data_IF_724139501674
#
_entry.id   IF_724139501674
#
_cell.length_a   1.000
_cell.length_b   1.000
_cell.length_c   1.000
_cell.angle_alpha   90.00
_cell.angle_beta   90.00
_cell.angle_gamma   90.00
#
_symmetry.space_group_name_H-M   'P 1'
#
loop_
_entity.id
_entity.type
_entity.pdbx_description
1 polymer ?
#
# COMPACT_ATOMS: atom_id res chain seq x y z
N UNK A 1 23.40 45.89 -55.97
CA UNK A 1 24.45 46.26 -57.18
C UNK A 1 24.96 45.39 -57.84
N UNK A 2 24.00 45.00 -58.80
CA UNK A 2 25.15 44.38 -59.99
C UNK A 2 26.21 45.18 -60.84
N UNK A 3 26.77 44.90 -61.60
CA UNK A 3 27.03 43.54 -62.81
C UNK A 3 28.06 43.01 -62.81
N UNK A 4 27.95 41.80 -63.35
CA UNK A 4 27.70 41.85 -65.00
C UNK A 4 28.74 41.56 -65.75
N UNK A 5 28.66 40.66 -66.73
CA UNK A 5 29.43 40.17 -67.89
C UNK A 5 30.86 39.29 -68.19
N UNK A 6 31.04 38.79 -69.21
CA UNK A 6 30.64 38.17 -70.42
C UNK A 6 31.95 36.90 -71.09
N UNK A 7 31.33 36.01 -71.39
CA UNK A 7 30.94 35.41 -73.13
C UNK A 7 32.75 35.12 -73.44
N UNK A 8 33.25 33.94 -73.92
CA UNK A 8 32.91 33.88 -75.22
C UNK A 8 33.55 32.49 -75.63
N UNK A 9 32.71 31.57 -76.24
CA UNK A 9 32.79 30.95 -77.46
C UNK A 9 34.27 30.28 -77.91
N UNK A 10 34.51 28.81 -78.40
CA UNK A 10 35.55 28.32 -79.23
C UNK A 10 35.28 27.05 -79.67
N UNK A 11 34.28 26.34 -80.57
CA UNK A 11 34.23 25.43 -81.51
C UNK A 11 35.67 24.54 -81.42
N UNK A 12 35.17 22.84 -82.04
CA UNK A 12 34.91 22.44 -82.70
C UNK A 12 35.11 20.89 -82.35
N UNK A 13 34.09 20.00 -82.27
CA UNK A 13 34.40 18.77 -83.38
C UNK A 13 35.58 17.78 -83.53
N UNK A 14 34.46 16.31 -82.86
CA UNK A 14 34.60 15.18 -83.56
C UNK A 14 35.77 14.20 -82.64
N UNK A 15 35.53 13.01 -82.09
CA UNK A 15 35.78 11.73 -82.96
C UNK A 15 34.81 10.82 -81.73
N UNK A 16 33.26 10.38 -82.38
CA UNK A 16 33.02 9.01 -81.67
C UNK A 16 33.60 8.23 -81.83
N UNK A 17 33.54 6.94 -81.12
CA UNK A 17 33.28 5.72 -81.19
C UNK A 17 34.68 5.09 -80.02
N UNK A 18 34.60 4.42 -79.40
CA UNK A 18 35.08 3.78 -78.33
C UNK A 18 34.78 3.47 -76.96
N UNK A 19 34.12 4.16 -76.37
CA UNK A 19 33.87 4.55 -75.17
C UNK A 19 32.68 3.66 -74.02
N UNK A 20 31.75 3.07 -74.59
CA UNK A 20 30.18 2.33 -74.07
C UNK A 20 30.95 0.95 -73.92
N UNK A 21 31.93 0.26 -74.23
CA UNK A 21 32.12 -1.41 -74.16
C UNK A 21 32.48 -0.81 -72.48
N UNK A 22 33.58 -0.07 -72.20
CA UNK A 22 34.00 -0.03 -70.64
C UNK A 22 33.54 0.80 -69.67
N UNK A 23 32.16 1.29 -69.92
CA UNK A 23 30.96 1.40 -68.12
C UNK A 23 30.55 0.92 -68.30
N UNK A 24 29.82 0.06 -69.01
CA UNK A 24 29.24 -1.65 -68.84
C UNK A 24 29.90 -2.59 -67.92
N UNK A 25 31.12 -2.86 -68.20
CA UNK A 25 31.89 -3.71 -67.42
C UNK A 25 32.60 -3.64 -66.21
N UNK A 26 32.40 -1.73 -65.76
CA UNK A 26 32.96 -1.32 -64.75
C UNK A 26 31.42 -1.22 -63.76
N UNK A 27 30.47 -0.97 -64.35
CA UNK A 27 29.03 -0.96 -63.47
C UNK A 27 28.31 -2.38 -62.92
N UNK A 28 28.90 -3.20 -64.06
CA UNK A 28 28.56 -4.56 -63.17
C UNK A 28 29.35 -5.06 -62.21
N UNK A 29 30.84 -4.93 -62.83
CA UNK A 29 31.97 -5.47 -61.27
C UNK A 29 31.29 -4.12 -60.07
N UNK A 30 31.05 -3.01 -60.12
CA UNK A 30 30.63 -2.64 -58.95
C UNK A 30 29.62 -2.79 -58.42
N UNK A 31 28.85 -3.42 -59.24
CA UNK A 31 27.58 -3.94 -58.65
C UNK A 31 27.49 -5.50 -57.77
N UNK A 32 28.54 -6.22 -58.11
CA UNK A 32 28.76 -7.65 -58.03
C UNK A 32 29.59 -7.32 -56.37
N UNK A 33 30.53 -6.45 -56.52
CA UNK A 33 31.24 -6.36 -55.25
C UNK A 33 30.04 -5.16 -54.38
N UNK A 34 28.93 -4.76 -54.55
CA UNK A 34 28.25 -4.16 -53.24
C UNK A 34 27.53 -5.09 -53.32
N UNK A 35 27.44 -6.09 -53.73
CA UNK A 35 26.49 -6.94 -53.01
C UNK A 35 26.75 -7.96 -52.64
N UNK A 36 28.11 -8.44 -53.04
CA UNK A 36 29.04 -9.17 -52.15
C UNK A 36 29.40 -8.84 -50.16
N UNK A 37 29.26 -7.40 -50.82
CA UNK A 37 29.59 -6.48 -49.42
C UNK A 37 28.56 -6.47 -48.46
N UNK A 38 27.07 -6.44 -48.48
CA UNK A 38 26.20 -6.42 -48.16
C UNK A 38 25.81 -7.71 -47.84
N UNK A 39 26.13 -9.18 -48.84
CA UNK A 39 25.60 -10.39 -48.06
C UNK A 39 27.14 -10.65 -47.00
N UNK A 40 28.03 -10.31 -46.97
CA UNK A 40 28.90 -10.56 -45.84
C UNK A 40 29.03 -9.33 -44.89
N UNK A 41 28.67 -8.65 -45.00
CA UNK A 41 27.92 -7.31 -43.70
C UNK A 41 26.62 -8.30 -43.00
N UNK A 42 25.40 -8.82 -43.64
CA UNK A 42 24.66 -9.82 -43.35
C UNK A 42 25.02 -11.35 -42.61
N UNK A 43 26.06 -11.85 -43.22
CA UNK A 43 26.29 -12.71 -41.99
C UNK A 43 27.25 -12.88 -41.05
N UNK A 44 28.02 -12.14 -41.36
CA UNK A 44 28.34 -10.74 -39.66
C UNK A 44 27.32 -10.48 -39.03
N UNK A 45 26.43 -10.22 -39.03
CA UNK A 45 25.34 -9.67 -38.36
C UNK A 45 24.57 -11.12 -37.64
N UNK A 46 24.51 -12.19 -38.72
CA UNK A 46 23.68 -13.31 -38.24
C UNK A 46 24.79 -14.40 -37.67
N UNK A 47 25.83 -13.89 -37.55
CA UNK A 47 27.01 -14.85 -36.48
C UNK A 47 26.96 -13.75 -35.22
N UNK A 48 27.48 -12.67 -35.15
CA UNK A 48 26.77 -11.89 -34.20
C UNK A 48 25.56 -12.08 -33.39
N UNK A 49 24.09 -12.07 -33.77
CA UNK A 49 22.95 -12.43 -33.18
C UNK A 49 22.92 -13.93 -32.71
N UNK A 50 23.32 -14.70 -33.37
CA UNK A 50 24.03 -16.18 -33.18
C UNK A 50 24.57 -16.38 -31.95
N UNK A 51 25.84 -15.50 -31.62
CA UNK A 51 26.57 -15.60 -31.14
C UNK A 51 26.00 -14.72 -29.72
N UNK A 52 25.54 -13.14 -29.45
CA UNK A 52 24.73 -12.66 -28.88
C UNK A 52 23.70 -14.33 -28.22
N UNK A 53 22.82 -14.79 -29.02
CA UNK A 53 21.94 -15.99 -28.31
C UNK A 53 22.67 -16.86 -27.73
N UNK A 54 23.85 -17.39 -28.29
CA UNK A 54 24.73 -18.31 -27.22
C UNK A 54 25.11 -17.60 -26.11
N UNK A 55 25.67 -16.40 -26.31
CA UNK A 55 26.40 -16.21 -25.07
C UNK A 55 25.19 -15.60 -23.28
N UNK A 56 24.21 -15.98 -23.83
CA UNK A 56 23.35 -15.78 -22.79
C UNK A 56 23.52 -17.02 -21.49
N UNK A 57 24.55 -16.70 -20.82
CA UNK A 57 24.66 -18.17 -20.02
C UNK A 57 22.63 -18.22 -19.68
N UNK A 58 22.80 -19.81 -18.94
CA UNK A 58 21.82 -20.19 -18.10
C UNK A 58 21.71 -19.55 -16.82
N UNK A 59 22.70 -18.91 -16.29
CA UNK A 59 22.65 -18.09 -15.13
C UNK A 59 22.06 -16.75 -15.07
N UNK A 60 21.87 -16.91 -16.49
CA UNK A 60 20.80 -15.20 -16.22
C UNK A 60 19.36 -15.57 -15.83
N UNK A 61 18.69 -17.21 -16.05
CA UNK A 61 17.56 -16.87 -14.95
C UNK A 61 17.47 -16.99 -13.45
N UNK A 62 18.77 -17.29 -12.92
CA UNK A 62 19.19 -17.05 -11.14
C UNK A 62 19.05 -15.41 -11.06
N UNK A 63 19.09 -14.40 -11.79
CA UNK A 63 19.18 -13.18 -11.26
C UNK A 63 17.67 -13.00 -11.47
N UNK A 64 16.61 -13.15 -11.76
CA UNK A 64 15.17 -13.15 -12.37
C UNK A 64 14.49 -12.90 -10.44
N UNK A 65 14.80 -11.91 -9.81
CA UNK A 65 14.26 -11.65 -8.31
C UNK A 65 12.58 -12.25 -8.56
N UNK A 66 12.33 -12.44 -7.13
CA UNK A 66 10.90 -13.62 -7.53
C UNK A 66 10.11 -12.18 -7.16
N UNK A 67 8.91 -12.10 -7.61
CA UNK A 67 8.02 -11.27 -7.60
C UNK A 67 7.45 -11.63 -6.03
N UNK A 68 7.13 -10.52 -5.08
CA UNK A 68 6.65 -10.80 -3.63
C UNK A 68 6.07 -10.06 -3.02
N UNK A 69 5.30 -10.27 -2.22
CA UNK A 69 4.30 -9.14 -1.53
C UNK A 69 5.27 -8.93 -0.51
N UNK A 70 5.50 -7.29 -0.15
CA UNK A 70 6.36 -6.81 1.19
C UNK A 70 5.68 -6.43 2.39
N UNK A 71 5.23 -6.94 3.30
CA UNK A 71 4.55 -7.02 4.70
C UNK A 71 5.47 -6.16 5.77
N UNK A 72 5.55 -4.82 5.97
CA UNK A 72 6.23 -4.34 6.88
C UNK A 72 4.96 -4.49 8.42
N UNK A 73 5.19 -4.51 9.76
CA UNK A 73 4.44 -4.59 10.97
C UNK A 73 3.61 -5.65 11.19
N UNK A 74 4.48 -7.07 10.54
CA UNK A 74 3.84 -7.93 9.98
C UNK A 74 3.21 -9.03 11.22
N UNK A 75 3.63 -8.66 12.71
CA UNK A 75 3.80 -9.16 13.82
C UNK A 75 2.39 -8.70 14.76
N UNK A 76 1.79 -7.11 14.03
CA UNK A 76 0.65 -6.67 14.34
C UNK A 76 -0.79 -7.86 14.23
N UNK A 77 -1.76 -6.85 14.62
CA UNK A 77 -3.11 -7.55 14.35
C UNK A 77 -3.40 -7.66 13.15
N UNK A 78 -3.14 -6.79 12.25
CA UNK A 78 -3.91 -6.83 10.92
C UNK A 78 -3.35 -7.91 10.02
N UNK A 79 -1.66 -7.46 10.44
CA UNK A 79 -0.70 -8.55 10.05
C UNK A 79 -1.05 -9.82 9.92
N UNK A 80 -1.36 -10.15 11.06
CA UNK A 80 -1.49 -11.97 11.04
C UNK A 80 -2.65 -12.36 10.55
N UNK A 81 -4.18 -11.78 10.34
CA UNK A 81 -4.83 -12.15 9.27
C UNK A 81 -4.47 -11.56 7.68
N UNK A 82 -4.27 -10.49 7.48
CA UNK A 82 -3.47 -10.33 6.18
C UNK A 82 -2.68 -11.87 5.71
N UNK A 83 -1.76 -12.22 6.29
CA UNK A 83 -0.49 -13.31 5.72
C UNK A 83 -1.51 -14.72 5.86
N UNK A 84 -2.40 -14.93 6.80
CA UNK A 84 -3.59 -15.98 6.53
C UNK A 84 -4.23 -16.00 5.27
N UNK A 85 -4.65 -14.61 5.15
CA UNK A 85 -5.79 -14.46 3.74
C UNK A 85 -4.67 -14.51 2.41
N UNK A 86 -3.12 -14.09 2.23
CA UNK A 86 -2.26 -14.58 1.16
C UNK A 86 -2.00 -15.57 1.02
N UNK A 87 -1.95 -16.21 2.36
CA UNK A 87 -1.16 -17.78 2.26
C UNK A 87 -2.24 -18.20 1.22
N UNK A 88 -3.37 -18.56 2.01
CA UNK A 88 -4.80 -18.90 1.65
C UNK A 88 -4.93 -19.04 -0.35
N UNK A 89 -4.23 -17.75 -0.63
CA UNK A 89 -4.59 -17.09 -2.10
C UNK A 89 -3.10 -17.99 -3.12
N UNK A 90 -2.08 -18.03 -2.74
CA UNK A 90 -0.89 -18.31 -2.73
C UNK A 90 -0.51 -18.14 -4.24
N UNK A 91 -1.01 -16.86 -4.35
CA UNK A 91 -0.49 -16.43 -6.25
C UNK A 91 1.00 -15.66 -6.21
N UNK A 92 1.31 -14.90 -4.93
CA UNK A 92 2.65 -14.53 -4.57
C UNK A 92 3.30 -14.60 -3.32
N UNK A 93 4.70 -15.13 -3.66
CA UNK A 93 5.38 -15.09 -2.15
C UNK A 93 5.10 -13.70 -1.10
N UNK A 94 5.61 -14.19 0.15
CA UNK A 94 5.23 -13.60 0.79
C UNK A 94 6.45 -13.30 2.05
N UNK A 95 7.44 -11.91 2.15
CA UNK A 95 8.26 -11.47 2.84
C UNK A 95 8.07 -10.36 3.75
N UNK A 96 7.94 -10.97 5.15
CA UNK A 96 7.80 -10.05 6.32
C UNK A 96 8.64 -9.02 6.49
N UNK A 97 8.54 -8.25 7.22
CA UNK A 97 9.95 -7.03 7.77
C UNK A 97 8.84 -6.79 9.22
N UNK A 98 9.80 -7.18 10.50
CA UNK A 98 9.10 -6.68 11.89
C UNK A 98 9.98 -6.58 12.77
N UNK A 99 9.99 -5.69 13.96
CA UNK A 99 10.99 -5.12 14.61
C UNK A 99 11.42 -6.69 15.74
N UNK A 100 10.60 -7.42 15.48
CA UNK A 100 10.12 -9.18 15.91
C UNK A 100 10.20 -10.01 15.37
N UNK A 101 10.44 -11.02 15.55
CA UNK A 101 9.86 -12.65 15.15
C UNK A 101 8.72 -12.73 15.33
N UNK A 102 7.58 -13.13 14.14
CA UNK A 102 6.46 -13.89 13.94
C UNK A 102 6.19 -15.11 14.90
N UNK A 103 5.09 -15.00 15.28
CA UNK A 103 4.92 -16.83 16.15
C UNK A 103 4.81 -17.41 14.87
N UNK A 104 5.54 -19.02 15.20
CA UNK A 104 5.93 -19.65 14.64
C UNK A 104 4.64 -20.15 14.04
N UNK A 105 3.19 -20.11 14.24
CA UNK A 105 2.59 -19.89 13.17
C UNK A 105 2.15 -19.69 11.70
N UNK A 106 2.32 -18.10 12.71
CA UNK A 106 2.55 -17.37 11.10
C UNK A 106 3.92 -17.49 10.43
N UNK A 107 4.82 -17.70 10.64
CA UNK A 107 6.37 -17.86 10.31
C UNK A 107 6.32 -18.54 8.83
N UNK A 108 5.60 -20.13 9.14
CA UNK A 108 5.30 -21.33 8.58
C UNK A 108 4.90 -21.09 7.14
N UNK A 109 3.89 -19.67 6.95
CA UNK A 109 3.19 -19.38 6.27
C UNK A 109 3.73 -18.03 4.60
N UNK A 110 4.90 -17.52 5.88
CA UNK A 110 5.79 -16.94 5.10
C UNK A 110 7.33 -17.28 4.17
N UNK A 111 7.38 -16.92 3.18
CA UNK A 111 8.96 -17.62 2.49
C UNK A 111 9.66 -16.94 2.96
N UNK A 112 9.70 -15.84 3.94
CA UNK A 112 10.95 -14.96 4.33
C UNK A 112 10.53 -14.00 5.58
N UNK A 113 11.20 -14.43 6.56
CA UNK A 113 11.24 -13.39 7.30
C UNK A 113 12.24 -12.78 7.64
N UNK A 114 11.90 -11.15 7.88
CA UNK A 114 13.42 -10.63 8.25
C UNK A 114 12.66 -9.30 9.74
N UNK A 115 14.06 -9.51 10.49
CA UNK A 115 13.97 -8.60 11.47
C UNK A 115 14.70 -7.55 11.54
N UNK A 116 13.78 -6.46 11.07
CA UNK A 116 14.77 -5.30 11.64
C UNK A 116 13.94 -4.14 11.91
N UNK A 117 14.43 -2.84 11.67
CA UNK A 117 13.51 -1.53 11.47
C UNK A 117 13.42 -0.97 10.29
N UNK A 118 11.85 -0.13 9.85
CA UNK A 118 12.04 0.59 8.40
C UNK A 118 13.06 1.50 8.16
N UNK A 119 12.96 1.86 8.98
CA UNK A 119 14.19 2.90 9.53
C UNK A 119 15.58 2.73 9.03
N UNK A 120 16.15 1.89 8.73
CA UNK A 120 17.44 0.99 8.40
C UNK A 120 17.14 0.75 6.86
N UNK A 121 17.48 2.44 6.26
CA UNK A 121 18.04 2.13 4.64
C UNK A 121 18.60 1.04 3.89
N UNK A 122 19.98 0.75 4.63
CA UNK A 122 20.61 -0.62 4.50
C UNK A 122 19.91 -1.82 4.21
N UNK A 123 19.02 -1.77 5.07
CA UNK A 123 18.00 -2.96 5.70
C UNK A 123 17.09 -3.19 4.22
N UNK A 124 16.46 -1.91 3.84
CA UNK A 124 15.71 -1.99 3.05
C UNK A 124 16.11 -2.15 1.35
N UNK A 125 17.62 -1.48 1.07
CA UNK A 125 18.33 -2.05 -0.05
C UNK A 125 18.86 -3.33 -0.10
N UNK A 126 19.09 -4.10 0.68
CA UNK A 126 19.30 -5.51 0.66
C UNK A 126 18.07 -6.39 0.15
N UNK A 127 16.68 -6.01 0.72
CA UNK A 127 15.45 -6.74 0.32
C UNK A 127 15.19 -6.34 -1.13
N UNK A 128 15.59 -4.86 -2.06
CA UNK A 128 15.45 -4.91 -2.99
C UNK A 128 16.37 -5.55 -3.86
N UNK A 129 17.63 -5.49 -3.20
CA UNK A 129 18.51 -6.82 -4.29
C UNK A 129 18.09 -7.89 -4.22
N UNK A 130 17.51 -8.60 -3.42
CA UNK A 130 17.26 -10.21 -4.00
C UNK A 130 15.75 -10.18 -4.09
N UNK A 131 14.85 -9.27 -3.87
CA UNK A 131 12.88 -9.78 -3.82
C UNK A 131 12.78 -8.41 -4.74
N UNK A 132 11.86 -8.86 -5.98
CA UNK A 132 11.06 -8.05 -6.88
C UNK A 132 9.69 -7.57 -5.84
N UNK A 133 9.29 -6.82 -5.25
CA UNK A 133 8.59 -5.97 -4.43
C UNK A 133 7.85 -5.53 -5.50
N UNK A 134 6.17 -6.30 -5.81
CA UNK A 134 5.02 -5.33 -6.74
C UNK A 134 4.00 -5.17 -5.85
N UNK A 135 3.58 -5.46 -4.36
CA UNK A 135 3.12 -5.11 -3.40
C UNK A 135 3.54 -4.85 -1.90
N UNK A 136 3.18 -3.27 -1.26
CA UNK A 136 3.72 -3.15 -0.67
C UNK A 136 2.03 -2.94 0.49
N UNK A 137 2.12 -4.22 1.52
CA UNK A 137 1.04 -3.59 2.85
C UNK A 137 2.11 -3.18 4.01
N UNK A 138 2.10 -1.74 4.02
CA UNK A 138 2.78 -1.28 5.38
C UNK A 138 1.87 -1.02 6.36
N UNK A 139 2.14 -2.29 7.51
CA UNK A 139 1.59 -2.00 8.51
C UNK A 139 2.17 -1.28 9.94
N UNK A 140 3.53 -1.22 9.65
CA UNK A 140 4.55 -0.97 10.58
C UNK A 140 4.07 0.37 11.25
N UNK A 141 3.55 0.59 12.28
CA UNK A 141 2.94 1.93 13.24
C UNK A 141 3.35 2.00 14.63
N UNK A 142 3.37 3.26 14.89
CA UNK A 142 3.03 3.76 16.27
C UNK A 142 2.35 3.52 17.01
N UNK A 143 0.83 3.37 17.72
CA UNK A 143 -0.24 3.46 17.24
C UNK A 143 -0.48 4.67 18.30
N UNK A 144 -2.20 5.19 18.76
CA UNK A 144 -2.66 5.96 18.74
C UNK A 144 -1.97 6.71 20.62
N UNK A 145 -2.43 6.11 21.32
CA UNK A 145 -1.79 6.19 22.89
C UNK A 145 -0.54 5.99 22.84
N UNK A 146 0.19 5.43 22.27
CA UNK A 146 2.06 5.28 22.32
C UNK A 146 2.58 6.34 22.16
N UNK A 147 2.07 7.05 20.63
CA UNK A 147 2.15 8.24 20.04
C UNK A 147 1.96 9.06 20.80
N UNK A 148 1.03 9.55 21.67
CA UNK A 148 0.94 10.77 22.99
C UNK A 148 1.78 10.51 23.57
N UNK A 149 2.35 9.75 24.11
CA UNK A 149 3.63 9.69 25.01
C UNK A 149 4.97 9.89 24.52
N UNK A 150 5.03 9.42 23.20
CA UNK A 150 6.66 9.43 22.64
C UNK A 150 5.90 10.45 21.38
N UNK A 151 6.02 11.80 20.94
CA UNK A 151 5.83 12.41 19.79
C UNK A 151 6.96 12.05 18.74
N UNK A 152 8.10 12.54 19.44
CA UNK A 152 9.35 11.90 18.21
C UNK A 152 9.69 11.11 17.98
N UNK A 153 9.68 9.86 18.82
CA UNK A 153 9.65 8.62 17.86
C UNK A 153 8.39 8.61 16.86
N UNK A 154 7.33 8.43 17.26
CA UNK A 154 6.11 8.54 16.40
C UNK A 154 6.35 8.93 15.22
N UNK A 155 6.64 10.44 15.09
CA UNK A 155 6.93 11.16 13.55
C UNK A 155 7.77 10.16 12.74
N UNK A 156 9.31 9.50 13.80
CA UNK A 156 10.32 8.74 13.11
C UNK A 156 9.73 7.44 12.32
N UNK A 157 9.07 6.65 13.51
CA UNK A 157 8.62 5.71 13.14
C UNK A 157 7.34 5.74 11.76
N UNK A 158 6.32 6.68 12.37
CA UNK A 158 5.49 6.78 11.34
C UNK A 158 5.12 7.38 10.02
N UNK A 159 6.18 8.52 10.21
CA UNK A 159 6.20 9.54 9.06
C UNK A 159 7.72 9.06 8.61
N UNK A 160 9.20 8.86 8.81
CA UNK A 160 10.32 8.93 8.14
C UNK A 160 9.85 7.38 7.46
N UNK A 161 9.94 6.25 8.37
CA UNK A 161 9.99 5.13 8.06
C UNK A 161 8.99 4.96 6.54
N UNK A 162 7.61 5.63 6.75
CA UNK A 162 6.94 5.67 5.84
C UNK A 162 7.39 6.23 4.10
N UNK A 163 8.41 7.49 4.53
CA UNK A 163 9.10 8.01 3.53
C UNK A 163 10.14 6.93 2.79
N UNK A 164 10.80 6.06 3.70
CA UNK A 164 11.96 5.59 3.50
C UNK A 164 10.73 4.31 2.37
N UNK A 165 9.89 3.61 2.64
CA UNK A 165 9.12 2.47 2.14
C UNK A 165 8.67 3.13 0.72
N UNK A 166 8.29 4.92 0.34
CA UNK A 166 7.87 5.20 -0.37
C UNK A 166 8.92 5.38 -1.63
N UNK A 167 10.12 5.76 -0.68
CA UNK A 167 11.59 5.73 -1.78
C UNK A 167 11.84 4.47 -2.15
N UNK A 168 11.31 3.35 -1.24
CA UNK A 168 11.74 1.78 -1.56
C UNK A 168 11.28 1.64 -2.53
N UNK A 169 9.78 1.82 -2.55
CA UNK A 169 8.52 1.44 -3.77
C UNK A 169 8.91 2.32 -5.16
N UNK A 170 9.49 3.04 -5.17
CA UNK A 170 9.78 4.01 -6.13
C UNK A 170 10.94 3.41 -6.91
N UNK A 171 12.15 3.11 -5.90
CA UNK A 171 13.33 2.54 -6.90
C UNK A 171 12.73 1.59 -7.15
N UNK A 172 12.15 0.68 -6.65
CA UNK A 172 11.64 -1.25 -6.97
C UNK A 172 10.76 -0.51 -7.95
N UNK A 173 9.43 0.48 -8.30
CA UNK A 173 9.30 0.51 -9.49
C UNK A 173 9.82 1.13 -10.84
N UNK A 174 11.13 1.95 -10.58
CA UNK A 174 12.01 2.17 -11.52
C UNK A 174 12.74 1.19 -12.08
N UNK A 175 12.89 0.10 -11.21
CA UNK A 175 14.14 -0.96 -11.84
C UNK A 175 13.35 -2.09 -12.26
N UNK A 176 11.84 -2.08 -12.39
CA UNK A 176 11.12 -3.43 -13.25
C UNK A 176 10.52 -2.67 -14.02
N UNK A 177 9.85 -1.76 -14.36
CA UNK A 177 9.43 -0.55 -15.54
C UNK A 177 7.97 -1.11 -14.91
N UNK A 178 7.54 -1.16 -13.57
CA UNK A 178 6.38 -1.40 -13.72
C UNK A 178 5.57 -0.92 -11.57
N UNK A 179 4.42 -0.07 -12.21
CA UNK A 179 4.03 0.30 -10.78
C UNK A 179 3.87 -0.24 -9.64
N UNK A 180 4.32 -0.28 -8.38
CA UNK A 180 4.33 -0.90 -7.08
C UNK A 180 2.98 0.05 -6.42
N UNK A 181 2.26 -1.26 -5.96
CA UNK A 181 1.09 -0.93 -5.30
C UNK A 181 1.48 -1.19 -3.83
N UNK A 182 1.16 -0.10 -3.50
CA UNK A 182 1.78 0.69 -1.97
C UNK A 182 0.34 0.77 -1.30
N UNK A 183 -0.22 0.34 -0.24
CA UNK A 183 -1.40 0.14 0.96
C UNK A 183 -0.75 0.40 1.93
N UNK A 184 -1.64 1.74 2.47
CA UNK A 184 -1.48 2.18 3.41
C UNK A 184 -2.49 2.45 4.70
N UNK A 185 -2.33 1.52 5.68
CA UNK A 185 -3.02 1.99 6.77
C UNK A 185 -3.59 3.26 7.34
N UNK A 186 -4.23 3.86 6.77
CA UNK A 186 -5.00 4.88 7.47
C UNK A 186 -5.77 4.73 8.78
N UNK A 187 -6.25 5.72 9.46
CA UNK A 187 -7.68 5.73 10.56
C UNK A 187 -8.75 6.77 10.59
N UNK A 188 -9.63 6.64 10.81
CA UNK A 188 -10.21 8.07 11.32
C UNK A 188 -9.66 9.00 12.37
N UNK A 189 -8.62 8.39 13.36
CA UNK A 189 -7.88 9.87 14.05
C UNK A 189 -7.63 11.22 12.77
N UNK A 190 -7.24 10.87 11.51
CA UNK A 190 -7.10 12.29 10.69
C UNK A 190 -8.05 13.03 10.47
N UNK A 191 -9.47 12.66 11.38
CA UNK A 191 -10.39 13.76 11.65
C UNK A 191 -9.84 14.46 13.15
N UNK A 192 -10.84 15.55 12.87
CA UNK A 192 -10.85 16.64 14.00
C UNK A 192 -12.46 17.31 14.07
N UNK A 193 -13.84 16.78 14.25
CA UNK A 193 -14.47 17.86 14.98
C UNK A 193 -14.46 18.70 16.52
N UNK A 194 -14.83 19.94 16.05
CA UNK A 194 -14.27 21.22 17.16
C UNK A 194 -15.21 20.78 18.43
N UNK A 195 -16.38 19.56 18.57
CA UNK A 195 -17.19 19.72 19.40
C UNK A 195 -18.08 18.37 19.54
N UNK A 196 -18.77 18.12 20.29
CA UNK A 196 -19.55 17.33 20.49
C UNK A 196 -21.05 17.70 19.70
N UNK A 197 -21.36 18.68 19.77
CA UNK A 197 -22.45 19.11 19.27
C UNK A 197 -22.71 18.90 17.12
N UNK A 198 -20.82 19.78 17.01
CA UNK A 198 -20.75 19.07 15.50
C UNK A 198 -20.75 17.62 15.29
N UNK A 199 -20.14 16.93 16.17
CA UNK A 199 -19.71 15.52 16.04
C UNK A 199 -21.58 15.03 15.74
N UNK A 200 -22.70 15.91 16.42
CA UNK A 200 -23.87 15.38 16.12
C UNK A 200 -24.71 15.31 15.22
N UNK A 201 -24.41 16.53 14.80
CA UNK A 201 -24.84 17.32 13.29
C UNK A 201 -24.33 16.50 12.09
N UNK A 202 -23.27 16.41 11.79
CA UNK A 202 -22.31 15.73 11.02
C UNK A 202 -22.71 14.81 10.40
N UNK A 203 -23.21 14.15 10.78
CA UNK A 203 -23.69 12.43 10.35
C UNK A 203 -22.90 11.94 9.93
N UNK A 204 -22.37 11.26 8.51
CA UNK A 204 -21.27 10.59 7.69
C UNK A 204 -20.50 11.40 7.20
N UNK A 205 -19.29 11.48 7.95
CA UNK A 205 -18.29 11.98 7.58
C UNK A 205 -17.24 11.41 5.90
N UNK A 206 -17.29 12.72 5.06
CA UNK A 206 -16.42 12.16 4.13
C UNK A 206 -15.19 12.64 4.07
N UNK A 207 -14.69 11.54 2.88
CA UNK A 207 -13.01 12.04 3.47
C UNK A 207 -12.36 13.44 3.38
N UNK A 208 -12.63 14.17 2.69
CA UNK A 208 -12.32 16.00 2.46
C UNK A 208 -12.78 16.73 3.47
N UNK A 209 -13.61 16.15 4.35
CA UNK A 209 -14.28 17.01 5.41
C UNK A 209 -13.90 17.07 6.97
N UNK A 210 -13.71 17.81 8.04
CA UNK A 210 -12.85 17.78 9.13
C UNK A 210 -11.50 16.63 9.17
N UNK A 211 -10.62 17.02 8.39
CA UNK A 211 -9.55 16.20 8.33
C UNK A 211 -8.70 17.28 9.15
N UNK A 212 -8.81 17.83 10.16
CA UNK A 212 -7.81 18.60 11.76
C UNK A 212 -7.52 17.41 12.32
N UNK A 213 -6.54 16.38 12.52
CA UNK A 213 -6.43 15.75 13.47
C UNK A 213 -5.97 16.48 14.66
N UNK A 214 -6.38 16.32 15.84
CA UNK A 214 -5.73 16.81 17.22
C UNK A 214 -5.28 15.88 18.08
N UNK A 215 -4.77 14.77 17.66
CA UNK A 215 -3.24 13.91 17.64
C UNK A 215 -2.40 14.03 17.13
N UNK A 216 -0.96 13.03 17.98
CA UNK A 216 0.32 13.05 17.10
C UNK A 216 0.47 11.81 15.82
N UNK A 217 -0.54 11.12 16.94
CA UNK A 217 -1.00 9.49 15.31
C UNK A 217 -2.11 9.92 14.58
N UNK A 218 -2.70 10.97 14.48
CA UNK A 218 -3.90 11.39 13.73
C UNK A 218 -2.70 12.71 12.06
N UNK A 219 -2.04 13.28 13.43
CA UNK A 219 -1.15 14.47 12.20
C UNK A 219 -0.17 13.65 11.20
N UNK A 220 0.23 12.65 11.66
CA UNK A 220 1.07 11.54 10.89
C UNK A 220 0.77 10.49 10.13
N UNK A 221 -0.66 10.30 10.36
CA UNK A 221 -1.42 9.20 9.21
C UNK A 221 -1.96 10.18 8.14
N UNK A 222 -2.35 11.20 8.70
CA UNK A 222 -2.88 12.40 7.45
C UNK A 222 -1.96 12.63 6.51
N UNK A 223 -0.32 13.20 7.44
CA UNK A 223 0.74 13.60 6.80
C UNK A 223 1.31 12.24 5.68
N UNK A 224 1.38 10.98 6.29
CA UNK A 224 1.26 10.37 5.64
C UNK A 224 0.32 9.72 3.90
N UNK A 225 -1.28 9.97 4.19
CA UNK A 225 -1.75 10.21 3.15
C UNK A 225 -1.37 11.10 1.92
N UNK A 226 -0.90 12.87 2.47
CA UNK A 226 -0.33 13.43 1.82
C UNK A 226 0.69 13.54 0.74
N UNK A 227 1.84 12.92 1.40
CA UNK A 227 2.90 12.41 0.93
C UNK A 227 2.83 10.80 0.12
N UNK A 228 1.55 10.07 -0.15
CA UNK A 228 1.55 9.31 -0.84
C UNK A 228 1.01 9.33 -2.15
N UNK A 229 -0.41 10.47 -2.00
CA UNK A 229 -0.84 10.88 -2.85
C UNK A 229 0.52 11.97 -3.83
N UNK A 230 1.50 12.69 -2.84
CA UNK A 230 2.36 13.00 -4.13
C UNK A 230 3.15 12.24 -4.49
N UNK A 231 3.36 11.27 -4.10
CA UNK A 231 4.70 10.06 -4.47
C UNK A 231 3.44 9.36 -5.98
N UNK A 232 2.19 9.14 -5.65
CA UNK A 232 1.61 8.47 -6.63
C UNK A 232 1.21 9.58 -7.96
N UNK A 233 1.28 10.54 -7.92
CA UNK A 233 0.72 11.92 -8.44
C UNK A 233 1.79 13.38 -9.24
N UNK A 234 2.50 13.19 -8.47
CA UNK A 234 3.03 14.41 -7.95
C UNK A 234 4.85 14.08 -8.24
N UNK A 235 5.02 13.41 -7.79
CA UNK A 235 6.60 12.77 -7.73
C UNK A 235 7.67 13.69 -8.65
N UNK A 236 8.48 14.37 -8.17
CA UNK A 236 9.69 15.40 -8.74
C UNK A 236 8.56 16.21 -10.36
N UNK A 237 8.56 16.69 -9.47
CA UNK A 237 7.39 17.50 -10.99
C UNK A 237 8.25 18.38 -11.94
N UNK A 238 9.36 18.79 -11.20
CA UNK A 238 10.93 19.42 -12.04
C UNK A 238 11.53 18.54 -12.67
N UNK A 239 11.38 17.39 -12.39
CA UNK A 239 12.20 16.83 -13.32
C UNK A 239 12.08 16.57 -14.86
N UNK A 240 13.01 16.60 -15.47
CA UNK A 240 13.25 16.43 -16.86
C UNK A 240 11.86 15.36 -17.41
N UNK A 241 11.92 14.61 -17.02
CA UNK A 241 11.40 13.25 -17.39
C UNK A 241 10.18 12.87 -16.33
N UNK A 242 8.78 12.40 -16.42
CA UNK A 242 7.70 12.24 -14.80
C UNK A 242 8.40 10.93 -15.11
N UNK A 243 8.52 10.80 -13.18
CA UNK A 243 8.75 9.79 -12.71
C UNK A 243 6.95 9.44 -11.84
N UNK A 244 6.51 10.23 -12.32
CA UNK A 244 5.10 9.95 -10.99
C UNK A 244 4.24 8.82 -11.59
N UNK A 245 3.54 8.29 -11.03
CA UNK A 245 2.68 6.81 -10.93
C UNK A 245 3.85 6.01 -11.16
N UNK A 246 4.61 5.54 -10.98
CA UNK A 246 5.36 4.44 -10.51
C UNK A 246 4.77 3.83 -9.12
N UNK A 247 4.72 4.52 -7.83
CA UNK A 247 3.81 4.80 -7.12
C UNK A 247 2.44 4.49 -6.91
N UNK A 248 1.48 3.42 -6.51
CA UNK A 248 0.38 3.50 -6.96
C UNK A 248 -0.29 3.24 -5.08
N UNK A 249 -0.14 4.40 -4.88
CA UNK A 249 -0.73 4.20 -3.62
C UNK A 249 -2.03 4.34 -3.07
N UNK A 250 -2.15 3.31 -2.28
CA UNK A 250 -4.10 3.43 -1.98
C UNK A 250 -3.94 3.42 -0.11
N UNK A 251 -4.96 4.40 0.45
CA UNK A 251 -5.01 4.43 1.57
C UNK A 251 -6.57 4.31 2.17
N UNK A 252 -6.26 3.09 3.38
CA UNK A 252 -7.98 3.02 3.96
C UNK A 252 -7.68 3.71 5.63
N UNK A 253 -8.72 4.48 5.34
CA UNK A 253 -9.21 4.66 6.68
C UNK A 253 -10.05 4.28 7.53
N UNK A 254 -9.12 3.21 8.00
CA UNK A 254 -9.62 2.41 9.27
C UNK A 254 -10.59 3.02 10.23
N UNK A 255 -11.73 2.32 10.23
CA UNK A 255 -12.73 2.57 12.08
C UNK A 255 -11.71 1.49 13.24
N UNK A 256 -12.02 1.64 14.03
CA UNK A 256 -11.67 0.91 15.55
C UNK A 256 -12.03 -0.73 14.78
N UNK A 257 -11.05 -0.66 14.71
CA UNK A 257 -10.82 -2.68 14.29
C UNK A 257 -11.27 -3.70 15.65
N UNK A 258 -12.07 -4.99 15.96
CA UNK A 258 -12.53 -5.08 16.73
C UNK A 258 -11.73 -6.92 16.53
N UNK A 259 -10.56 -7.39 17.01
CA UNK A 259 -10.62 -8.46 16.66
C UNK A 259 -10.98 -9.33 18.09
N UNK A 260 -11.32 -10.68 17.77
CA UNK A 260 -11.28 -11.92 18.53
C UNK A 260 -10.17 -12.75 18.97
N UNK A 261 -9.43 -12.71 18.15
CA UNK A 261 -8.03 -13.55 17.69
C UNK A 261 -7.14 -13.07 18.41
N UNK A 262 -6.80 -11.65 18.54
CA UNK A 262 -5.80 -10.56 19.21
C UNK A 262 -6.41 -10.24 20.38
N UNK A 263 -5.30 -9.76 21.36
CA UNK A 263 -5.63 -8.56 22.56
C UNK A 263 -5.23 -7.02 22.02
N UNK A 264 -6.05 -6.88 22.52
CA UNK A 264 -6.72 -5.14 22.24
C UNK A 264 -5.29 -4.58 22.37
N UNK A 265 -4.10 -4.04 21.75
CA UNK A 265 -3.04 -3.33 22.39
C UNK A 265 -3.23 -1.96 22.81
N UNK A 266 -4.31 -1.25 23.68
CA UNK A 266 -3.83 -0.08 24.84
C UNK A 266 -4.37 1.02 23.39
N UNK A 267 -5.19 1.19 22.62
CA UNK A 267 -5.15 2.30 21.66
C UNK A 267 -6.40 2.60 22.45
N UNK A 268 -6.83 4.55 21.77
CA UNK A 268 -7.95 5.16 22.25
C UNK A 268 -9.14 4.54 22.30
N UNK A 269 -9.11 3.97 21.04
CA UNK A 269 -10.75 3.27 20.20
C UNK A 269 -10.85 1.84 21.17
N UNK A 270 -9.94 1.45 21.96
CA UNK A 270 -10.26 -0.17 22.05
C UNK A 270 -11.38 -0.41 23.68
N UNK A 271 -12.23 0.39 23.66
CA UNK A 271 -13.18 0.08 25.14
C UNK A 271 -13.76 -0.66 24.65
N UNK A 272 -13.95 -1.12 23.22
CA UNK A 272 -15.30 -2.09 22.95
C UNK A 272 -14.20 -3.30 22.61
N UNK A 273 -13.21 -3.95 22.21
CA UNK A 273 -12.58 -4.59 22.48
C UNK A 273 -11.54 -5.33 23.54
N UNK A 274 -11.91 -4.38 24.82
CA UNK A 274 -11.61 -4.37 25.94
C UNK A 274 -12.79 -5.27 26.70
N UNK A 275 -13.61 -4.87 26.66
CA UNK A 275 -14.80 -4.59 27.11
C UNK A 275 -15.42 -6.37 26.54
N UNK A 276 -15.28 -6.94 25.44
CA UNK A 276 -15.72 -7.89 25.36
C UNK A 276 -14.62 -8.96 25.57
N UNK A 277 -13.76 -8.74 25.56
CA UNK A 277 -12.23 -9.67 25.90
C UNK A 277 -12.52 -9.46 27.60
N UNK A 278 -12.40 -9.05 28.39
CA UNK A 278 -12.54 -8.79 29.98
C UNK A 278 -13.82 -9.66 30.45
N UNK A 279 -15.16 -9.79 29.64
CA UNK A 279 -16.02 -10.16 29.72
C UNK A 279 -15.98 -11.76 29.47
N UNK A 280 -15.35 -12.33 28.85
CA UNK A 280 -15.14 -13.60 28.47
C UNK A 280 -14.31 -14.18 29.32
N UNK A 281 -13.14 -13.29 30.13
CA UNK A 281 -12.47 -13.93 30.86
C UNK A 281 -13.04 -14.35 32.60
N UNK A 282 -14.45 -13.48 32.84
CA UNK A 282 -14.82 -12.83 34.06
C UNK A 282 -14.50 -12.02 34.95
N UNK A 283 -13.77 -10.59 33.79
CA UNK A 283 -12.46 -9.87 34.58
C UNK A 283 -13.69 -8.85 34.73
N UNK A 284 -13.78 -7.88 35.72
CA UNK A 284 -14.23 -6.45 36.20
C UNK A 284 -13.64 -5.90 35.11
N UNK A 285 -14.23 -5.25 34.11
CA UNK A 285 -14.13 -3.84 33.20
C UNK A 285 -14.87 -2.65 33.60
N UNK A 286 -13.89 -1.84 33.60
CA UNK A 286 -14.00 -0.18 33.41
C UNK A 286 -14.15 0.48 32.70
N UNK A 287 -15.16 0.70 31.72
CA UNK A 287 -14.87 1.00 30.47
C UNK A 287 -14.95 2.80 30.21
N UNK A 288 -14.03 3.06 29.83
CA UNK A 288 -13.22 4.36 30.10
C UNK A 288 -13.84 5.71 29.11
N UNK A 289 -14.84 5.41 28.19
CA UNK A 289 -15.69 6.13 27.80
C UNK A 289 -17.33 6.42 27.84
N UNK A 290 -17.79 7.61 27.71
CA UNK A 290 -19.86 7.38 28.06
C UNK A 290 -20.01 6.39 27.57
N UNK A 291 -21.35 6.18 27.67
CA UNK A 291 -22.10 4.95 27.57
C UNK A 291 -23.33 5.79 26.26
N UNK A 292 -22.79 6.82 25.73
CA UNK A 292 -23.69 8.10 24.57
C UNK A 292 -22.29 7.65 23.54
N UNK A 293 -21.35 7.22 23.84
CA UNK A 293 -19.58 7.53 23.11
C UNK A 293 -20.09 6.37 21.74
N UNK A 294 -20.04 7.16 20.48
CA UNK A 294 -20.29 6.87 19.40
C UNK A 294 -18.60 6.67 18.51
N UNK A 295 -18.19 6.05 17.75
CA UNK A 295 -17.39 6.30 16.85
C UNK A 295 -17.75 4.58 15.62
N UNK A 296 -17.28 4.60 14.29
CA UNK A 296 -17.66 3.41 13.29
C UNK A 296 -16.64 2.91 14.01
N UNK A 297 -17.28 1.55 13.62
CA UNK A 297 -16.62 0.04 14.23
C UNK A 297 -16.32 -1.12 13.01
N UNK A 298 -15.43 -1.94 13.18
CA UNK A 298 -16.03 -3.35 11.82
C UNK A 298 -14.65 -4.52 12.65
N UNK A 299 -15.42 -5.21 12.39
CA UNK A 299 -14.62 -6.76 12.28
C UNK A 299 -13.51 -6.58 11.88
N UNK A 300 -12.22 -6.74 13.12
CA UNK A 300 -10.61 -7.23 12.00
C UNK A 300 -11.06 -8.16 10.62
N UNK A 301 -11.93 -9.12 10.04
CA UNK A 301 -12.05 -10.16 8.93
C UNK A 301 -12.08 -9.08 7.98
N UNK A 302 -13.42 -8.15 8.15
CA UNK A 302 -13.58 -6.98 7.28
C UNK A 302 -12.41 -6.08 7.03
N UNK A 303 -11.71 -5.48 7.73
CA UNK A 303 -10.61 -4.56 7.43
C UNK A 303 -9.41 -5.78 6.53
N UNK A 304 -9.24 -6.77 7.08
CA UNK A 304 -8.22 -7.42 6.45
C UNK A 304 -8.71 -7.60 4.71
N UNK A 305 -10.03 -7.76 4.83
CA UNK A 305 -10.72 -8.46 3.27
C UNK A 305 -10.55 -6.94 2.69
N UNK A 306 -10.48 -5.66 3.18
CA UNK A 306 -10.69 -4.56 2.80
C UNK A 306 -9.78 -3.94 2.41
N UNK A 307 -8.48 -4.01 2.88
CA UNK A 307 -6.82 -4.21 2.50
C UNK A 307 -6.77 -5.26 1.06
N UNK A 308 -6.85 -6.15 1.10
CA UNK A 308 -6.66 -6.91 0.35
C UNK A 308 -7.71 -6.98 -1.36
N UNK A 309 -8.88 -6.64 -1.06
CA UNK A 309 -9.82 -5.89 -2.01
C UNK A 309 -9.26 -4.62 -2.85
N UNK A 310 -9.03 -3.81 -1.74
CA UNK A 310 -8.32 -2.58 -2.51
C UNK A 310 -7.16 -2.72 -3.04
N UNK A 311 -6.28 -3.79 -2.53
CA UNK A 311 -5.12 -4.20 -3.32
C UNK A 311 -5.31 -4.46 -4.62
N UNK A 312 -6.19 -5.39 -5.27
CA UNK A 312 -6.41 -6.13 -6.08
C UNK A 312 -7.31 -5.03 -7.24
N UNK A 313 -7.92 -4.01 -6.72
CA UNK A 313 -8.84 -3.38 -7.35
C UNK A 313 -8.02 -2.46 -8.71
N UNK A 314 -9.01 -2.44 -9.83
CA UNK A 314 -8.01 -1.58 -10.79
C UNK A 314 -7.87 -0.19 -10.37
N UNK A 315 -6.64 0.31 -11.25
CA UNK A 315 -6.49 1.56 -10.99
C UNK A 315 -6.94 3.02 -11.37
N UNK A 316 -7.28 2.78 -12.54
CA UNK A 316 -8.55 2.82 -13.37
C UNK A 316 -9.84 3.51 -13.28
N UNK A 317 -10.16 2.74 -12.31
CA UNK A 317 -11.37 2.94 -11.27
C UNK A 317 -11.34 3.82 -9.76
N UNK A 318 -10.03 3.91 -9.06
CA UNK A 318 -9.71 4.00 -8.33
C UNK A 318 -9.64 5.89 -8.42
N UNK A 319 -10.88 6.46 -8.05
CA UNK A 319 -11.18 8.47 -7.85
C UNK A 319 -10.09 8.77 -7.15
N UNK A 320 -9.81 7.82 -5.94
CA UNK A 320 -8.79 8.91 -4.91
C UNK A 320 -7.66 7.90 -4.59
N UNK A 321 -6.94 8.63 -3.65
CA UNK A 321 -5.88 8.04 -3.01
C UNK A 321 -6.37 7.34 -1.26
N UNK A 322 -7.09 7.81 -1.01
CA UNK A 322 -7.60 7.23 0.62
C UNK A 322 -9.22 7.39 0.66
N UNK A 323 -9.70 6.52 1.22
CA UNK A 323 -10.74 5.94 0.85
C UNK A 323 -11.42 5.70 2.53
N UNK A 324 -12.54 6.33 2.94
CA UNK A 324 -13.19 5.66 4.16
C UNK A 324 -13.81 4.27 3.75
N UNK A 325 -13.63 3.91 5.15
CA UNK A 325 -14.72 2.24 5.49
C UNK A 325 -15.20 2.23 6.82
N UNK A 326 -16.57 1.27 6.94
CA UNK A 326 -16.96 1.73 8.27
C UNK A 326 -18.17 0.10 8.14
N UNK A 327 -18.24 -0.03 8.79
CA UNK A 327 -19.22 -1.41 8.85
C UNK A 327 -20.49 -0.85 10.05
N UNK A 328 -20.38 -0.73 11.18
CA UNK A 328 -21.36 -0.51 12.24
C UNK A 328 -20.57 0.63 13.19
N UNK A 329 -21.21 1.26 13.74
CA UNK A 329 -21.49 2.50 14.71
C UNK A 329 -22.10 2.24 16.32
N UNK A 330 -22.54 1.30 16.94
CA UNK A 330 -23.34 1.56 18.47
C UNK A 330 -22.30 2.20 19.37
N UNK A 331 -23.30 3.11 20.07
CA UNK A 331 -23.08 3.36 21.21
C UNK A 331 -22.07 2.99 21.90
N UNK A 332 -21.59 2.51 23.24
CA UNK A 332 -20.72 2.45 24.43
C UNK A 332 -21.86 1.45 25.12
N UNK A 333 -22.48 1.83 24.98
CA UNK A 333 -23.84 1.08 25.75
C UNK A 333 -24.65 0.16 25.16
N UNK A 334 -24.76 0.36 23.54
CA UNK A 334 -25.28 -0.90 23.01
C UNK A 334 -24.61 -1.75 22.89
N UNK A 335 -23.07 -1.54 22.65
CA UNK A 335 -21.94 -2.74 22.77
C UNK A 335 -22.08 -3.34 24.09
N UNK A 336 -21.96 -2.70 25.22
CA UNK A 336 -22.29 -3.31 26.52
C UNK A 336 -23.37 -4.18 26.37
N UNK A 337 -24.58 -3.88 26.44
CA UNK A 337 -25.72 -4.27 26.43
C UNK A 337 -25.88 -5.98 25.35
N UNK A 338 -25.16 -5.66 23.81
CA UNK A 338 -24.63 -6.99 23.29
C UNK A 338 -23.66 -7.79 23.98
N UNK A 339 -22.63 -7.64 24.88
CA UNK A 339 -21.80 -8.20 25.81
C UNK A 339 -22.45 -8.70 26.91
N UNK A 340 -23.60 -7.97 27.36
CA UNK A 340 -23.82 -8.53 28.85
C UNK A 340 -25.28 -9.81 28.32
N UNK A 341 -25.28 -9.83 27.01
CA UNK A 341 -26.78 -10.58 26.61
C UNK A 341 -25.68 -12.05 26.73
N UNK A 342 -24.12 -12.08 25.98
CA UNK A 342 -23.37 -13.10 25.89
C UNK A 342 -22.67 -13.59 26.86
N UNK A 343 -22.76 -12.38 27.43
CA UNK A 343 -21.85 -12.92 29.20
C UNK A 343 -22.94 -12.38 30.50
N UNK A 344 -23.66 -13.18 30.58
CA UNK A 344 -24.30 -12.33 31.82
C UNK A 344 -23.90 -12.14 33.18
N UNK A 345 -22.58 -13.12 33.37
CA UNK A 345 -21.99 -12.56 34.87
C UNK A 345 -21.20 -11.66 34.79
N UNK A 346 -20.87 -11.01 33.30
CA UNK A 346 -19.82 -9.75 33.08
C UNK A 346 -20.12 -8.58 33.74
N UNK A 347 -19.11 -8.15 34.83
CA UNK A 347 -19.41 -7.01 35.22
C UNK A 347 -18.58 -5.77 34.45
N UNK A 348 -19.14 -4.81 33.92
CA UNK A 348 -18.58 -3.70 32.87
C UNK A 348 -19.30 -2.53 33.86
N UNK A 349 -18.72 -1.25 34.45
CA UNK A 349 -19.08 -0.13 35.00
C UNK A 349 -18.56 0.78 34.14
N UNK A 350 -18.81 2.12 34.10
CA UNK A 350 -18.72 3.36 33.42
C UNK A 350 -17.29 4.17 34.71
N UNK A 351 -16.42 4.04 33.98
CA UNK A 351 -15.23 5.08 34.66
C UNK A 351 -14.09 6.04 33.90
N UNK A 352 -15.29 6.93 33.21
CA UNK A 352 -14.58 7.60 32.06
C UNK A 352 -13.70 8.30 32.20
N UNK A 353 -12.50 8.10 31.56
CA UNK A 353 -10.87 8.73 30.90
C UNK A 353 -11.30 10.12 30.44
N UNK A 354 -11.28 11.16 31.13
CA UNK A 354 -11.62 12.44 30.21
C UNK A 354 -10.67 13.11 29.25
N UNK A 355 -9.51 12.25 29.40
CA UNK A 355 -8.26 12.74 28.51
C UNK A 355 -8.55 11.83 27.28
N UNK A 356 -8.57 10.44 27.61
CA UNK A 356 -9.06 9.42 26.56
C UNK A 356 -10.81 9.70 25.74
N UNK A 357 -11.84 10.11 26.41
CA UNK A 357 -13.15 10.66 25.74
C UNK A 357 -12.57 11.78 25.12
N UNK A 358 -12.10 12.71 25.72
CA UNK A 358 -11.65 14.10 24.75
C UNK A 358 -11.18 13.60 23.49
N UNK A 359 -10.29 12.94 23.70
CA UNK A 359 -10.12 12.69 22.33
C UNK A 359 -11.09 11.92 21.17
N UNK A 360 -11.55 10.90 21.64
CA UNK A 360 -12.88 10.28 20.88
C UNK A 360 -13.65 11.25 20.46
N UNK A 361 -13.76 12.00 21.08
CA UNK A 361 -15.16 13.12 20.98
C UNK A 361 -14.63 14.06 19.43
N UNK A 362 -13.48 14.60 19.39
CA UNK A 362 -12.94 14.86 18.20
C UNK A 362 -13.15 13.39 16.76
N UNK A 363 -13.31 12.38 16.98
CA UNK A 363 -13.54 11.98 15.64
C UNK A 363 -14.79 11.38 15.54
N UNK A 364 -15.48 11.17 14.33
CA UNK A 364 -16.59 11.07 13.50
C UNK A 364 -17.86 10.19 14.39
N UNK A 365 -18.82 10.35 14.19
CA UNK A 365 -19.67 9.15 15.09
C UNK A 365 -20.07 8.16 13.53
N UNK A 366 -19.59 8.29 12.62
CA UNK A 366 -19.79 7.87 11.51
C UNK A 366 -18.99 8.18 10.18
N UNK A 367 -18.37 7.48 9.40
CA UNK A 367 -18.06 7.87 7.88
C UNK A 367 -18.87 7.49 6.62
N UNK A 368 -18.68 8.31 5.22
CA UNK A 368 -19.26 7.99 4.19
C UNK A 368 -18.10 7.21 3.73
N UNK A 369 -19.09 6.20 3.30
CA UNK A 369 -18.07 4.76 2.38
C UNK A 369 -18.84 4.71 1.37
N UNK A 370 -19.31 5.41 0.70
CA UNK A 370 -19.90 5.10 -0.75
C UNK A 370 -19.02 5.56 -1.73
N UNK A 371 -17.79 6.19 -1.72
CA UNK A 371 -16.64 6.08 -2.61
C UNK A 371 -15.64 4.74 -2.36
N UNK A 372 -15.70 4.08 -1.72
CA UNK A 372 -15.34 2.76 -1.46
C UNK A 372 -16.03 1.50 -2.24
N UNK A 373 -17.25 2.27 -1.97
CA UNK A 373 -18.60 1.05 -2.48
C UNK A 373 -18.89 1.05 -3.78
N UNK A 374 -18.26 2.37 -4.47
CA UNK A 374 -18.21 2.66 -5.88
C UNK A 374 -17.06 2.04 -6.32
N UNK A 375 -16.24 2.78 -5.81
CA UNK A 375 -14.79 2.41 -6.75
C UNK A 375 -14.06 1.30 -6.91
N UNK A 376 -14.42 0.18 -5.65
CA UNK A 376 -13.90 -0.90 -5.63
C UNK A 376 -14.77 -2.00 -5.11
N UNK A 377 -15.62 -1.71 -5.05
CA UNK A 377 -17.02 -2.97 -4.14
C UNK A 377 -16.89 -3.15 -2.92
N UNK A 378 -16.05 -2.27 -1.98
CA UNK A 378 -16.38 -2.57 -0.72
C UNK A 378 -17.41 -2.65 -0.06
N UNK A 379 -17.51 -3.62 0.59
CA UNK A 379 -18.36 -4.62 1.53
C UNK A 379 -18.80 -5.49 2.41
N UNK A 380 -18.54 -4.58 4.02
CA UNK A 380 -18.32 -5.91 5.03
C UNK A 380 -19.13 -6.75 5.02
N UNK A 381 -18.86 -7.50 5.49
CA UNK A 381 -19.38 -8.90 5.58
C UNK A 381 -20.41 -8.78 6.72
N UNK A 382 -20.03 -7.89 7.69
CA UNK A 382 -20.65 -8.04 9.32
C UNK A 382 -21.08 -6.75 9.73
N UNK A 383 -22.06 -6.87 9.67
CA UNK A 383 -23.12 -5.69 10.67
C UNK A 383 -22.71 -5.90 11.84
N UNK A 384 -23.52 -5.01 12.94
CA UNK A 384 -23.15 -5.28 14.55
C UNK A 384 -23.50 -6.60 15.00
N UNK A 385 -24.82 -7.26 14.40
CA UNK A 385 -25.44 -8.41 15.12
C UNK A 385 -24.65 -9.31 14.85
N UNK A 386 -24.47 -9.47 13.55
CA UNK A 386 -23.21 -10.56 13.18
C UNK A 386 -22.17 -10.60 12.97
N UNK A 387 -21.78 -9.10 13.74
CA UNK A 387 -19.88 -9.11 14.07
C UNK A 387 -19.95 -9.71 15.51
N UNK A 388 -21.07 -9.66 16.44
CA UNK A 388 -20.95 -10.36 17.95
C UNK A 388 -21.40 -11.66 17.81
N UNK A 389 -22.53 -12.19 17.24
CA UNK A 389 -22.91 -13.57 17.21
C UNK A 389 -22.08 -14.32 16.04
N UNK A 390 -21.62 -14.01 14.99
CA UNK A 390 -21.50 -15.27 14.48
C UNK A 390 -19.30 -15.14 14.44
N UNK A 391 -18.59 -13.96 14.99
CA UNK A 391 -17.29 -13.54 14.98
C UNK A 391 -16.57 -13.67 16.15
N UNK A 392 -17.36 -12.32 16.94
CA UNK A 392 -17.14 -11.53 18.07
C UNK A 392 -17.07 -12.85 19.19
N UNK A 393 -18.29 -13.24 19.70
CA UNK A 393 -18.61 -14.27 20.48
C UNK A 393 -18.18 -15.87 20.76
N UNK A 394 -18.40 -16.35 19.25
CA UNK A 394 -17.76 -17.83 19.38
C UNK A 394 -16.21 -17.88 19.46
N UNK A 395 -15.93 -16.93 18.63
CA UNK A 395 -14.33 -17.10 18.33
C UNK A 395 -13.56 -16.54 19.93
N UNK A 396 -14.40 -15.73 20.19
CA UNK A 396 -13.42 -15.26 21.95
C UNK A 396 -13.92 -16.01 22.63
N UNK A 397 -15.13 -17.01 22.67
CA UNK A 397 -15.26 -18.10 24.08
C UNK A 397 -14.41 -18.99 23.47
N UNK A 398 -13.99 -19.70 22.12
CA UNK A 398 -13.27 -20.80 21.72
C UNK A 398 -11.77 -20.14 22.71
N UNK A 399 -11.35 -19.34 22.40
CA UNK A 399 -10.09 -18.72 22.83
C UNK A 399 -10.04 -18.75 24.59
N UNK A 400 -10.64 -18.38 25.32
CA UNK A 400 -10.80 -18.31 26.52
C UNK A 400 -11.73 -20.57 26.85
N UNK A 401 -12.07 -20.80 26.53
CA UNK A 401 -12.11 -22.11 26.98
C UNK A 401 -11.64 -23.10 27.21
N UNK A 402 -10.49 -22.99 25.99
CA UNK A 402 -8.88 -24.02 26.30
C UNK A 402 -7.63 -23.37 26.95
N UNK A 403 -7.88 -22.55 28.43
CA UNK A 403 -7.27 -22.67 29.05
C UNK A 403 -8.26 -23.04 30.44
#
# INVERSE_FOLDING_TARGET
MAPVNDASNGERRSCHVTETSNVLATTARRRITATNLEEEKREKREKREKREKREKPEHYNSLVRKPVVLITGAGGEIGHGLIDRLADRGDRGIVTLDLNRLDPSISAKVDREITGSILDRGLLERVLAEFRVELVFHLAALLSTRSEFTPMTAHQVNVEGTLNLLEFAQHEAESHGRPVVFMYPSSIAVYGLPDRQTKAAAGKVKEDEWTHPTTMYGCNKLYCEQLGRYYARYYKQLAAESASGRVDFRSVRFPGLISALTMPSGGTSDYAPEMIHAAARGERYECFVREDTRIPLMAMPDGVDALVTLAAARREHLTRTEYNVAAFNPSAVEFRTRVLEAFPAAQIEWDVDRQRQGIVDTWPADVDDSTARRDWGFAPRYDFDRAVDEYLVPTIRQRYSTR
#
